data_IF_206902020209
#
_entry.id   IF_206902020209
#
_cell.length_a   1.000
_cell.length_b   1.000
_cell.length_c   1.000
_cell.angle_alpha   90.00
_cell.angle_beta   90.00
_cell.angle_gamma   90.00
#
_symmetry.space_group_name_H-M   'P 1'
#
loop_
_entity.id
_entity.type
_entity.pdbx_description
1 polymer ?
#
# COMPACT_ATOMS: atom_id res chain seq x y z
N UNK A 1 -29.78 8.49 20.43
CA UNK A 1 -28.64 8.42 21.08
C UNK A 1 -28.26 8.35 22.22
N UNK A 2 -27.79 7.33 22.64
CA UNK A 2 -27.60 7.52 24.41
C UNK A 2 -25.96 8.77 24.80
N UNK A 3 -26.44 9.21 25.11
CA UNK A 3 -25.59 10.03 26.11
C UNK A 3 -24.21 9.97 26.39
N UNK A 4 -23.17 9.48 25.37
CA UNK A 4 -22.02 9.68 25.82
C UNK A 4 -21.61 9.75 27.10
N UNK A 5 -21.19 9.29 28.25
CA UNK A 5 -20.90 10.19 29.77
C UNK A 5 -19.44 10.00 30.21
N UNK A 6 -18.64 9.93 28.75
CA UNK A 6 -16.85 9.63 29.15
C UNK A 6 -16.43 10.70 27.94
N UNK A 7 -15.41 10.81 28.46
CA UNK A 7 -14.35 11.28 27.81
C UNK A 7 -13.28 10.96 26.98
N UNK A 8 -13.31 11.46 25.97
CA UNK A 8 -12.20 10.91 24.59
C UNK A 8 -11.54 11.45 23.81
N UNK A 9 -10.77 11.53 23.13
CA UNK A 9 -9.79 12.53 22.51
C UNK A 9 -10.16 11.88 20.85
N UNK A 10 -10.22 12.61 20.08
CA UNK A 10 -10.49 12.18 18.42
C UNK A 10 -10.06 13.52 17.48
N UNK A 11 -10.23 12.96 16.58
CA UNK A 11 -9.62 14.03 15.47
C UNK A 11 -10.30 14.18 14.36
N UNK A 12 -10.81 15.68 14.61
CA UNK A 12 -11.92 16.57 13.30
C UNK A 12 -11.29 16.68 12.38
N UNK A 13 -11.84 16.48 11.03
CA UNK A 13 -11.09 17.55 9.69
C UNK A 13 -12.10 18.09 9.10
N UNK A 14 -11.90 19.18 8.96
CA UNK A 14 -13.57 20.03 8.11
C UNK A 14 -12.98 21.51 8.16
N UNK A 15 -13.92 22.37 7.38
CA UNK A 15 -13.60 23.59 6.97
C UNK A 15 -14.44 25.08 8.01
N UNK A 16 -13.35 25.48 8.31
CA UNK A 16 -14.01 26.84 8.97
C UNK A 16 -15.54 26.99 8.71
N UNK A 17 -16.36 27.62 9.50
CA UNK A 17 -17.72 28.83 9.24
C UNK A 17 -17.40 29.61 9.75
N UNK A 18 -16.88 29.41 11.22
CA UNK A 18 -17.15 30.99 11.68
C UNK A 18 -15.66 30.64 12.68
N UNK A 19 -14.98 32.10 13.39
CA UNK A 19 -14.47 32.29 14.45
C UNK A 19 -15.06 33.18 14.89
N UNK A 20 -14.83 32.94 17.00
CA UNK A 20 -15.45 33.86 17.61
C UNK A 20 -14.48 34.32 18.51
N UNK A 21 -13.53 35.09 18.18
CA UNK A 21 -12.82 36.18 19.30
C UNK A 21 -13.11 36.28 20.21
N UNK A 22 -13.94 36.37 20.70
CA UNK A 22 -14.64 36.98 22.35
C UNK A 22 -14.82 35.82 23.20
N UNK A 23 -15.18 34.67 22.55
CA UNK A 23 -15.45 33.22 23.22
C UNK A 23 -14.59 32.29 22.74
N UNK A 24 -13.75 32.71 21.98
CA UNK A 24 -12.41 31.84 21.94
C UNK A 24 -12.54 30.72 21.32
N UNK A 25 -13.28 30.37 20.53
CA UNK A 25 -14.31 28.94 19.65
C UNK A 25 -14.31 29.51 18.42
N UNK A 26 -14.66 28.35 17.65
CA UNK A 26 -14.38 28.47 16.14
C UNK A 26 -15.39 27.27 15.71
N UNK A 27 -16.43 27.14 14.68
CA UNK A 27 -17.18 25.85 13.84
C UNK A 27 -16.54 25.73 12.94
N UNK A 28 -16.82 24.24 13.19
CA UNK A 28 -15.92 23.32 12.31
C UNK A 28 -17.37 22.68 10.96
N UNK A 29 -17.32 22.73 10.13
CA UNK A 29 -17.89 21.56 9.12
C UNK A 29 -17.48 20.59 8.14
N UNK A 30 -17.51 19.42 8.87
CA UNK A 30 -17.10 18.38 8.24
C UNK A 30 -17.56 17.77 6.48
N UNK A 31 -16.70 16.71 5.80
CA UNK A 31 -17.09 16.44 4.69
C UNK A 31 -18.48 15.81 4.75
N UNK A 32 -19.18 15.40 5.62
CA UNK A 32 -20.55 15.10 6.20
C UNK A 32 -21.56 15.51 6.28
N UNK A 33 -21.00 16.93 6.54
CA UNK A 33 -22.24 18.24 6.79
C UNK A 33 -22.78 17.86 8.21
N UNK A 34 -21.86 17.46 9.45
CA UNK A 34 -21.77 17.40 10.49
C UNK A 34 -20.92 18.65 10.99
N UNK A 35 -21.75 19.32 11.97
CA UNK A 35 -21.14 20.48 12.97
C UNK A 35 -20.25 20.99 14.08
N UNK A 36 -19.20 21.17 14.38
CA UNK A 36 -18.65 20.57 15.68
C UNK A 36 -18.16 22.27 16.27
N UNK A 37 -18.72 23.12 17.24
CA UNK A 37 -18.29 23.76 17.87
C UNK A 37 -16.92 23.36 18.76
N UNK A 38 -15.74 24.06 18.72
CA UNK A 38 -14.51 24.24 19.20
C UNK A 38 -13.65 24.91 19.84
N UNK A 39 -13.28 24.74 21.30
CA UNK A 39 -12.95 25.58 21.95
C UNK A 39 -11.86 25.61 21.82
N UNK A 40 -10.79 26.86 21.83
CA UNK A 40 -9.36 27.09 21.83
C UNK A 40 -8.65 26.82 23.45
N UNK A 41 -7.83 25.94 23.71
CA UNK A 41 -7.32 25.32 25.75
C UNK A 41 -6.39 26.43 25.13
N UNK A 42 -6.37 27.14 26.02
CA UNK A 42 -5.49 27.55 26.87
C UNK A 42 -3.53 26.89 26.02
N UNK A 43 -3.48 25.66 26.06
CA UNK A 43 -2.29 25.13 25.53
C UNK A 43 -2.33 24.45 24.03
N UNK A 44 -3.44 24.77 23.53
CA UNK A 44 -3.18 24.72 21.94
C UNK A 44 -2.30 24.92 21.57
N UNK A 45 -1.75 24.47 20.58
CA UNK A 45 -0.69 24.87 19.69
C UNK A 45 -1.13 24.04 18.26
N UNK A 46 -0.46 24.71 16.88
CA UNK A 46 -1.18 25.14 16.06
C UNK A 46 0.41 24.92 14.79
N UNK A 47 0.26 24.04 13.97
CA UNK A 47 1.67 23.57 12.86
C UNK A 47 1.02 23.84 11.11
N UNK A 48 1.78 24.11 10.93
CA UNK A 48 1.29 23.94 8.86
C UNK A 48 2.00 22.56 8.68
N UNK A 49 1.61 21.67 8.31
CA UNK A 49 1.80 20.69 7.49
C UNK A 49 3.31 20.84 7.00
N UNK A 50 3.98 19.35 7.21
CA UNK A 50 5.51 19.80 6.82
C UNK A 50 5.72 18.37 6.03
N UNK A 51 6.67 18.03 5.39
CA UNK A 51 7.31 16.95 4.83
C UNK A 51 8.20 16.15 5.65
N UNK A 52 8.50 15.13 5.03
CA UNK A 52 9.29 14.46 5.76
C UNK A 52 10.88 14.95 5.79
N UNK A 53 11.06 14.97 6.94
CA UNK A 53 12.85 15.96 6.93
C UNK A 53 13.05 17.48 6.65
N UNK A 54 11.39 17.88 6.55
CA UNK A 54 11.28 18.91 6.91
C UNK A 54 11.05 19.88 8.62
N UNK A 55 11.95 20.83 8.94
CA UNK A 55 11.61 21.41 10.56
C UNK A 55 9.82 21.52 10.75
N UNK A 56 10.05 21.78 12.55
CA UNK A 56 8.74 22.15 12.88
C UNK A 56 7.89 23.18 12.35
N UNK A 57 6.57 23.40 11.54
CA UNK A 57 6.22 24.85 11.24
C UNK A 57 5.11 25.86 12.02
N UNK A 58 5.71 26.01 13.23
CA UNK A 58 4.43 26.65 14.34
C UNK A 58 3.83 27.51 13.85
N UNK A 59 2.93 27.91 13.65
CA UNK A 59 1.80 28.84 13.19
C UNK A 59 0.69 29.18 14.49
N UNK A 60 1.28 28.81 16.15
CA UNK A 60 0.21 28.79 16.99
C UNK A 60 -0.14 30.33 16.99
N UNK A 61 1.02 31.28 17.04
CA UNK A 61 0.67 32.56 17.17
C UNK A 61 -0.47 33.65 16.07
N UNK A 62 0.16 32.26 15.00
CA UNK A 62 -1.30 33.62 13.83
C UNK A 62 -2.40 32.42 13.74
N UNK A 63 -3.23 31.73 14.82
CA UNK A 63 -4.21 30.51 14.93
C UNK A 63 -5.25 31.67 14.74
N UNK A 64 -5.71 32.98 15.14
CA UNK A 64 -6.90 33.79 15.12
C UNK A 64 -6.60 34.33 13.26
N UNK A 65 -5.52 34.76 12.74
CA UNK A 65 -5.40 35.06 11.03
C UNK A 65 -6.23 33.98 10.19
N UNK A 66 -5.63 32.40 10.55
CA UNK A 66 -5.87 31.57 10.06
C UNK A 66 -7.35 31.00 10.47
N UNK A 67 -8.22 31.30 11.34
CA UNK A 67 -8.93 30.57 11.26
C UNK A 67 -9.91 31.50 10.68
N UNK A 68 -9.86 31.31 9.83
CA UNK A 68 -11.21 31.87 8.46
C UNK A 68 -11.93 31.25 7.67
N UNK A 69 -12.80 31.31 7.28
CA UNK A 69 -14.22 30.95 6.72
C UNK A 69 -13.58 30.26 5.48
N UNK A 70 -14.07 29.01 5.26
CA UNK A 70 -13.65 27.61 4.14
C UNK A 70 -12.45 27.39 4.62
N UNK A 71 -11.53 27.58 5.51
CA UNK A 71 -9.95 27.23 6.08
C UNK A 71 -10.35 25.67 5.99
N UNK A 72 -9.72 24.74 5.13
CA UNK A 72 -9.28 23.24 6.21
C UNK A 72 -8.08 23.06 6.94
N UNK A 73 -9.00 22.43 7.62
CA UNK A 73 -7.90 21.85 8.86
C UNK A 73 -8.17 20.76 9.04
N UNK A 74 -7.31 20.36 10.34
CA UNK A 74 -7.19 19.18 11.34
C UNK A 74 -7.43 19.65 12.67
N UNK A 75 -7.78 19.32 13.64
CA UNK A 75 -8.30 19.73 14.86
C UNK A 75 -8.30 18.22 15.78
N UNK A 76 -7.23 17.99 16.67
CA UNK A 76 -7.00 16.61 17.48
C UNK A 76 -7.55 17.66 19.01
N UNK A 77 -8.32 16.74 19.25
CA UNK A 77 -8.97 17.37 20.86
C UNK A 77 -9.55 16.21 21.70
N UNK A 78 -10.03 16.46 22.61
CA UNK A 78 -11.14 15.89 23.88
C UNK A 78 -12.27 16.46 23.92
N UNK A 79 -13.35 15.71 23.41
CA UNK A 79 -14.76 15.54 23.77
C UNK A 79 -14.92 15.50 25.69
N UNK A 80 -15.41 16.64 26.10
CA UNK A 80 -15.71 16.23 27.11
C UNK A 80 -17.39 16.51 27.59
N UNK A 81 -17.89 15.33 28.25
CA UNK A 81 -19.65 15.34 28.52
C UNK A 81 -19.63 16.63 29.45
N UNK A 82 -20.72 17.65 28.91
CA UNK A 82 -21.22 18.97 29.35
C UNK A 82 -22.34 19.20 28.73
N UNK A 83 -22.93 19.56 29.58
CA UNK A 83 -24.51 20.45 29.60
C UNK A 83 -25.37 19.46 28.53
N UNK A 84 -25.24 18.19 28.23
CA UNK A 84 -26.08 16.89 27.66
C UNK A 84 -25.61 16.80 26.38
N UNK A 85 -24.59 17.26 26.24
CA UNK A 85 -23.89 17.04 25.02
C UNK A 85 -22.52 16.80 25.45
N UNK A 86 -21.23 16.99 24.28
CA UNK A 86 -19.90 17.00 24.79
C UNK A 86 -19.82 18.80 24.16
N UNK A 87 -18.55 19.21 24.88
CA UNK A 87 -17.73 20.31 24.18
C UNK A 87 -16.64 19.57 23.80
N UNK A 88 -15.93 20.24 23.10
CA UNK A 88 -15.01 19.82 22.20
C UNK A 88 -13.68 20.90 22.30
N UNK A 89 -12.37 20.70 22.63
CA UNK A 89 -11.33 21.56 23.25
C UNK A 89 -9.80 20.66 22.39
N UNK A 90 -9.92 21.95 21.54
CA UNK A 90 -8.48 21.62 20.84
C UNK A 90 -7.41 21.83 21.70
N UNK A 91 -6.25 20.45 21.02
CA UNK A 91 -5.32 20.59 21.90
C UNK A 91 -4.09 21.17 20.90
N UNK A 92 -4.16 20.38 19.35
CA UNK A 92 -3.50 20.63 18.20
C UNK A 92 -4.22 20.82 16.98
N UNK A 93 -4.03 21.60 16.55
CA UNK A 93 -4.66 21.70 15.01
C UNK A 93 -3.53 21.89 14.24
N UNK A 94 -3.86 21.20 12.45
CA UNK A 94 -3.07 20.98 11.78
C UNK A 94 -3.65 21.52 10.55
N UNK A 95 -2.82 22.49 9.75
CA UNK A 95 -3.15 23.42 8.64
C UNK A 95 -2.56 22.54 7.31
N UNK A 96 -3.27 22.32 6.79
CA UNK A 96 -2.66 21.41 5.59
C UNK A 96 -1.85 22.50 4.55
N UNK A 97 -2.43 23.57 4.61
CA UNK A 97 -1.19 24.98 4.07
C UNK A 97 -1.80 26.44 4.69
N UNK A 98 -0.80 26.96 4.18
CA UNK A 98 -1.49 28.74 4.78
C UNK A 98 -1.98 29.16 4.55
N UNK A 99 -2.63 29.05 3.39
CA UNK A 99 -3.68 29.65 2.23
C UNK A 99 -4.93 28.97 2.42
N UNK A 100 -5.94 29.23 2.02
CA UNK A 100 -7.42 28.85 1.51
C UNK A 100 -7.36 28.18 0.24
N UNK A 101 -7.76 26.70 0.15
CA UNK A 101 -7.61 25.76 -1.26
C UNK A 101 -6.05 25.57 -1.95
N UNK A 102 -5.18 26.06 -0.62
CA UNK A 102 -3.87 25.67 -1.18
C UNK A 102 -3.10 24.82 -0.15
N UNK A 103 -2.80 23.78 -0.48
CA UNK A 103 -2.56 22.46 0.11
C UNK A 103 -0.87 22.19 0.08
N UNK A 104 -0.20 21.90 0.88
CA UNK A 104 1.01 21.58 0.73
C UNK A 104 1.79 20.51 -0.27
N UNK A 105 0.69 19.80 0.26
CA UNK A 105 0.90 18.54 -0.43
C UNK A 105 0.72 18.30 -1.85
N UNK A 106 0.09 19.22 -1.97
CA UNK A 106 -0.27 20.08 -4.17
C UNK A 106 0.88 20.40 -4.68
N UNK A 107 2.21 20.70 -3.56
CA UNK A 107 3.37 21.26 -4.31
C UNK A 107 4.17 20.50 -5.25
N UNK A 108 4.04 21.02 -6.20
CA UNK A 108 4.92 20.17 -7.47
C UNK A 108 5.81 19.08 -7.15
N UNK A 109 6.72 19.85 -5.42
CA UNK A 109 7.90 19.19 -5.91
C UNK A 109 7.92 18.06 -3.94
N UNK A 110 6.60 18.33 -3.51
CA UNK A 110 6.26 17.75 -2.14
C UNK A 110 6.62 15.85 -2.69
N UNK A 111 6.13 15.57 -3.46
CA UNK A 111 6.00 13.97 -3.37
C UNK A 111 7.39 13.52 -3.71
N UNK A 112 7.98 14.32 -4.86
CA UNK A 112 9.31 13.80 -5.17
C UNK A 112 10.59 13.96 -3.70
N UNK A 113 10.21 14.76 -3.12
CA UNK A 113 11.05 15.05 -1.84
C UNK A 113 10.74 14.05 -0.89
N UNK A 114 9.72 13.65 -0.79
CA UNK A 114 8.99 12.53 0.02
C UNK A 114 9.80 11.35 -0.46
N UNK A 115 9.36 10.80 -1.77
CA UNK A 115 9.84 9.53 -2.13
C UNK A 115 11.54 9.47 -1.93
N UNK A 116 12.33 10.99 -2.63
CA UNK A 116 13.45 11.06 -2.47
C UNK A 116 14.15 10.67 -0.73
N UNK A 117 13.85 11.52 0.30
CA UNK A 117 13.84 11.23 1.35
C UNK A 117 13.14 9.51 2.52
N UNK A 118 12.50 9.04 1.99
CA UNK A 118 12.19 7.69 1.81
C UNK A 118 13.42 6.73 1.05
N UNK A 119 13.63 6.62 0.16
CA UNK A 119 14.26 5.90 -0.60
C UNK A 119 16.15 6.00 0.45
N UNK A 120 16.45 7.44 0.23
CA UNK A 120 17.23 7.60 0.93
C UNK A 120 18.05 7.30 2.63
N UNK A 121 16.77 6.89 3.24
CA UNK A 121 16.47 5.98 4.65
C UNK A 121 16.52 4.81 4.62
N UNK A 122 16.15 4.18 3.10
CA UNK A 122 16.43 2.68 3.10
C UNK A 122 17.38 2.41 2.41
N UNK A 123 18.22 2.74 1.90
CA UNK A 123 19.48 3.10 1.24
C UNK A 123 20.53 2.76 2.70
N UNK A 124 20.48 3.80 3.41
CA UNK A 124 21.18 3.51 4.72
C UNK A 124 20.85 2.16 5.47
N UNK A 125 19.45 2.17 5.66
CA UNK A 125 19.13 0.94 6.39
C UNK A 125 19.65 -0.23 6.01
N UNK A 126 19.56 -0.40 5.12
CA UNK A 126 19.88 -1.80 4.30
C UNK A 126 21.01 -1.93 4.03
N UNK A 127 21.90 -0.93 3.48
CA UNK A 127 23.24 -0.79 2.93
C UNK A 127 24.16 0.00 3.43
N UNK A 128 24.26 0.80 4.86
CA UNK A 128 24.64 1.62 5.41
C UNK A 128 25.38 2.75 4.72
N UNK A 129 25.89 3.13 3.45
CA UNK A 129 26.42 3.93 2.83
C UNK A 129 25.45 3.69 1.67
N UNK A 130 25.80 4.90 0.86
CA UNK A 130 25.12 5.14 -0.33
C UNK A 130 26.30 4.88 -1.29
N UNK A 131 27.70 4.34 -1.32
CA UNK A 131 28.75 3.96 -2.12
C UNK A 131 28.17 2.29 -2.53
N UNK A 132 27.64 1.42 -1.65
CA UNK A 132 27.94 -0.03 -2.00
C UNK A 132 26.45 -0.72 -1.58
N UNK A 133 25.96 -0.47 -2.49
CA UNK A 133 24.68 -1.61 -2.36
C UNK A 133 25.01 -3.03 -2.79
N UNK A 134 24.79 -3.85 -1.75
CA UNK A 134 24.95 -4.76 -1.65
C UNK A 134 23.51 -5.81 -0.80
N UNK A 135 22.72 -6.31 -1.69
CA UNK A 135 21.56 -7.07 -1.26
C UNK A 135 22.24 -8.41 -0.53
N UNK A 136 23.11 -8.92 -0.21
CA UNK A 136 23.46 -9.80 0.63
C UNK A 136 23.37 -9.24 1.98
N UNK A 137 23.38 -8.10 2.16
CA UNK A 137 23.02 -7.13 3.65
C UNK A 137 21.44 -6.71 4.05
N UNK A 138 20.89 -6.77 2.80
CA UNK A 138 19.68 -6.71 3.10
C UNK A 138 18.95 -7.57 3.94
N UNK A 139 17.91 -6.93 4.54
CA UNK A 139 16.91 -7.68 6.19
C UNK A 139 15.85 -7.22 6.00
N UNK A 140 15.03 -8.12 5.90
CA UNK A 140 13.26 -7.49 5.88
C UNK A 140 12.82 -6.77 6.91
N UNK A 141 13.33 -7.64 7.93
CA UNK A 141 12.79 -6.90 9.32
C UNK A 141 13.88 -5.50 9.70
N UNK A 142 13.55 -4.30 10.48
CA UNK A 142 14.73 -3.14 10.26
C UNK A 142 13.61 -2.47 11.46
N UNK A 143 14.30 -1.72 12.56
CA UNK A 143 13.47 -1.22 13.38
C UNK A 143 12.97 0.38 13.12
N UNK A 144 12.56 0.97 14.00
CA UNK A 144 11.98 2.12 13.31
C UNK A 144 13.33 3.38 13.13
N UNK A 145 14.29 3.30 13.87
CA UNK A 145 15.47 3.77 13.58
C UNK A 145 16.28 3.69 12.22
N UNK A 146 16.01 2.24 11.91
CA UNK A 146 16.78 1.47 10.38
C UNK A 146 17.16 0.69 10.78
N UNK A 147 17.60 -0.22 11.87
CA UNK A 147 18.76 -1.24 12.53
C UNK A 147 18.06 -2.50 12.35
N UNK A 148 18.81 -3.25 11.40
CA UNK A 148 18.32 -4.22 10.67
C UNK A 148 18.04 -5.41 12.29
N UNK A 149 17.09 -5.79 12.26
CA UNK A 149 16.72 -6.71 13.13
C UNK A 149 17.10 -8.19 12.72
N UNK A 150 17.83 -9.15 13.63
CA UNK A 150 18.76 -10.29 13.86
C UNK A 150 18.11 -11.27 12.94
N UNK A 151 16.81 -11.13 12.29
CA UNK A 151 16.25 -12.20 11.13
C UNK A 151 17.57 -12.51 10.13
N UNK A 152 17.63 -13.91 9.73
CA UNK A 152 18.17 -14.28 8.65
C UNK A 152 17.60 -14.28 7.19
N UNK A 153 15.97 -14.13 7.63
CA UNK A 153 15.16 -14.15 6.37
C UNK A 153 14.91 -13.03 5.55
N UNK A 154 14.92 -13.42 4.27
CA UNK A 154 14.75 -12.20 3.34
C UNK A 154 13.69 -12.58 2.34
N UNK A 155 12.52 -11.68 2.30
CA UNK A 155 11.27 -11.92 1.59
C UNK A 155 11.09 -11.25 0.17
N UNK A 156 10.70 -12.03 -0.66
CA UNK A 156 10.75 -12.08 -2.04
C UNK A 156 9.69 -10.32 -2.12
N UNK A 157 8.93 -10.66 -2.22
CA UNK A 157 7.82 -9.08 -2.74
C UNK A 157 8.21 -8.12 -1.42
N UNK A 158 9.06 -8.45 -0.24
CA UNK A 158 9.45 -7.32 0.44
C UNK A 158 10.11 -6.42 -0.55
N UNK A 159 11.63 -7.16 -0.68
CA UNK A 159 12.60 -6.37 -1.85
C UNK A 159 12.26 -6.00 -2.76
N UNK A 160 11.20 -6.88 -3.43
CA UNK A 160 10.60 -6.42 -4.94
C UNK A 160 9.43 -5.06 -4.77
N UNK A 161 9.17 -4.75 -3.66
CA UNK A 161 8.62 -3.44 -3.54
C UNK A 161 9.49 -2.71 -2.94
N UNK A 162 10.58 -2.69 -2.11
CA UNK A 162 11.62 -1.60 -2.15
C UNK A 162 12.31 -1.60 -3.26
N UNK A 163 12.95 -2.05 -4.42
CA UNK A 163 13.04 -2.31 -5.67
C UNK A 163 12.09 -1.26 -6.63
N UNK A 164 11.17 -1.23 -6.58
CA UNK A 164 9.87 -0.31 -6.72
C UNK A 164 10.16 0.83 -6.71
N UNK A 165 10.05 0.88 -5.15
CA UNK A 165 10.31 2.27 -4.27
C UNK A 165 11.42 3.46 -4.95
N UNK A 166 12.60 2.26 -4.89
CA UNK A 166 13.89 2.74 -5.35
C UNK A 166 14.05 2.79 -7.53
N UNK A 167 12.96 2.04 -8.41
CA UNK A 167 12.70 2.56 -9.15
C UNK A 167 12.04 3.87 -9.79
N UNK A 168 11.29 3.89 -8.60
CA UNK A 168 10.17 5.21 -8.97
C UNK A 168 10.58 6.12 -8.75
N UNK A 169 11.61 6.50 -7.64
CA UNK A 169 11.83 7.44 -7.22
C UNK A 169 13.12 8.09 -7.93
N UNK A 170 14.00 7.33 -8.95
CA UNK A 170 14.85 7.13 -10.00
C UNK A 170 13.69 8.28 -11.13
N UNK A 171 12.74 7.09 -11.82
CA UNK A 171 11.74 8.11 -12.12
C UNK A 171 11.43 9.45 -12.04
N UNK A 172 11.63 10.02 -10.93
CA UNK A 172 10.93 11.03 -10.51
C UNK A 172 12.35 12.24 -10.32
N UNK A 173 13.18 12.11 -10.03
CA UNK A 173 14.87 12.39 -9.61
C UNK A 173 15.99 12.73 -10.77
N UNK A 174 15.68 11.24 -11.36
CA UNK A 174 17.08 10.78 -11.99
C UNK A 174 18.46 10.91 -11.60
N UNK A 175 18.31 10.36 -10.21
CA UNK A 175 19.52 10.47 -9.61
C UNK A 175 19.84 8.84 -9.53
N UNK A 176 21.08 8.35 -10.12
CA UNK A 176 21.88 7.42 -10.36
C UNK A 176 21.81 6.49 -9.13
N UNK A 177 22.22 6.72 -8.40
CA UNK A 177 22.05 6.16 -7.02
C UNK A 177 20.76 4.93 -6.45
N UNK A 178 19.70 5.68 -6.97
CA UNK A 178 18.55 4.24 -6.78
C UNK A 178 18.25 3.57 -8.35
N UNK A 179 18.75 4.24 -9.31
CA UNK A 179 18.91 3.20 -10.92
C UNK A 179 19.75 2.39 -10.25
N UNK A 180 21.06 1.94 -9.39
CA UNK A 180 21.61 1.42 -9.24
C UNK A 180 21.23 0.27 -8.36
N UNK A 181 20.15 0.95 -7.03
CA UNK A 181 19.63 -0.04 -5.95
C UNK A 181 18.58 -0.80 -6.58
N UNK A 182 17.78 -0.06 -7.36
CA UNK A 182 16.65 -1.16 -8.26
C UNK A 182 17.49 -2.45 -9.36
N UNK A 183 18.60 -1.93 -10.12
CA UNK A 183 19.11 -3.01 -10.95
C UNK A 183 19.83 -4.05 -9.95
N UNK A 184 21.08 -3.49 -9.29
CA UNK A 184 21.04 -4.64 -8.05
C UNK A 184 20.38 -5.90 -7.70
N UNK A 185 18.99 -4.85 -6.90
CA UNK A 185 17.82 -5.56 -6.10
C UNK A 185 16.87 -6.44 -6.85
N UNK A 186 17.11 -6.18 -8.55
CA UNK A 186 16.24 -6.82 -9.56
C UNK A 186 17.66 -8.16 -9.64
N UNK A 187 18.40 -7.59 -10.10
CA UNK A 187 19.57 -8.73 -10.19
C UNK A 187 19.42 -9.96 -9.05
N UNK A 188 19.61 -9.59 -8.07
CA UNK A 188 19.27 -10.34 -6.67
C UNK A 188 17.94 -11.51 -6.43
N UNK A 189 17.43 -10.58 -6.95
CA UNK A 189 15.71 -11.09 -6.98
C UNK A 189 15.97 -12.52 -8.01
N UNK A 190 16.45 -12.13 -8.94
CA UNK A 190 16.53 -12.64 -10.38
C UNK A 190 17.54 -13.92 -9.76
N UNK A 191 18.47 -13.57 -9.15
CA UNK A 191 19.76 -15.26 -8.77
C UNK A 191 19.03 -15.86 -8.10
N UNK A 192 18.85 -15.00 -7.28
CA UNK A 192 18.33 -15.82 -5.51
C UNK A 192 16.78 -16.11 -5.20
N UNK A 193 15.74 -15.60 -5.63
CA UNK A 193 13.87 -15.59 -5.50
C UNK A 193 13.50 -16.34 -6.46
N UNK A 194 14.08 -16.56 -7.85
CA UNK A 194 13.48 -16.48 -9.14
C UNK A 194 13.50 -18.45 -9.11
N UNK A 195 12.91 -19.11 -9.29
CA UNK A 195 13.10 -20.30 -9.63
C UNK A 195 12.23 -20.57 -11.37
N UNK A 196 13.06 -21.08 -12.04
CA UNK A 196 12.75 -21.61 -13.79
C UNK A 196 12.15 -23.35 -13.07
N UNK A 197 11.12 -23.72 -13.65
CA UNK A 197 10.71 -24.67 -14.00
C UNK A 197 10.72 -24.72 -15.03
N UNK A 198 11.35 -26.20 -15.70
CA UNK A 198 12.10 -26.11 -17.14
C UNK A 198 10.74 -27.29 -17.38
N UNK A 199 10.12 -27.97 -16.61
CA UNK A 199 9.09 -29.26 -17.08
C UNK A 199 7.91 -28.44 -17.53
N UNK A 200 7.46 -27.76 -16.63
CA UNK A 200 6.77 -26.69 -17.06
C UNK A 200 6.60 -25.77 -17.91
N UNK A 201 7.84 -25.44 -17.72
CA UNK A 201 8.41 -23.44 -18.32
C UNK A 201 7.83 -22.20 -17.90
N UNK A 202 7.88 -22.15 -16.72
CA UNK A 202 7.10 -20.87 -16.46
C UNK A 202 8.61 -20.51 -15.22
N UNK A 203 7.82 -19.42 -14.93
CA UNK A 203 8.72 -18.74 -13.70
C UNK A 203 7.40 -18.48 -12.30
N UNK A 204 7.85 -19.08 -11.03
CA UNK A 204 7.59 -18.69 -10.44
C UNK A 204 8.63 -18.26 -9.42
N UNK A 205 8.31 -17.48 -8.07
CA UNK A 205 9.10 -16.99 -7.23
C UNK A 205 8.98 -17.66 -5.91
N UNK A 206 10.27 -17.50 -5.42
CA UNK A 206 10.22 -18.56 -3.79
C UNK A 206 9.40 -17.59 -2.79
N UNK A 207 9.17 -17.60 -1.75
CA UNK A 207 8.40 -16.92 -1.18
C UNK A 207 9.51 -16.04 -0.27
N UNK A 208 10.91 -16.83 0.07
CA UNK A 208 11.80 -16.09 0.41
C UNK A 208 13.23 -16.97 0.60
N UNK A 209 14.45 -16.43 1.29
CA UNK A 209 15.17 -17.17 1.43
C UNK A 209 16.30 -16.93 3.01
N UNK A 210 16.54 -18.07 3.84
CA UNK A 210 17.16 -17.98 5.09
C UNK A 210 18.90 -17.90 4.40
N UNK A 211 19.57 -16.44 5.32
CA UNK A 211 20.89 -16.29 4.77
C UNK A 211 21.70 -16.76 6.45
N UNK A 212 22.34 -18.07 5.68
CA UNK A 212 23.07 -18.13 7.23
C UNK A 212 24.64 -17.94 7.03
N UNK A 213 25.24 -17.02 7.33
CA UNK A 213 26.57 -17.24 6.47
C UNK A 213 26.66 -16.71 4.89
N UNK A 214 27.26 -17.86 4.45
CA UNK A 214 27.57 -18.08 2.77
C UNK A 214 26.43 -19.11 2.53
N UNK A 215 25.73 -19.80 3.23
CA UNK A 215 24.15 -20.91 3.06
C UNK A 215 23.49 -20.17 3.11
N UNK A 216 23.23 -20.33 2.01
CA UNK A 216 21.41 -20.04 1.35
C UNK A 216 20.34 -21.11 1.38
N UNK A 217 19.01 -21.21 2.46
CA UNK A 217 18.11 -22.22 2.15
C UNK A 217 16.98 -21.18 1.29
N UNK A 218 16.09 -21.96 0.74
CA UNK A 218 15.11 -21.81 0.21
C UNK A 218 13.90 -22.13 0.63
N UNK A 219 13.01 -21.23 0.79
CA UNK A 219 11.36 -20.93 1.79
C UNK A 219 10.84 -20.87 0.27
N UNK A 220 10.35 -21.96 0.05
CA UNK A 220 9.12 -22.45 -1.52
C UNK A 220 7.60 -21.74 -1.02
N UNK A 221 6.81 -22.51 -0.11
CA UNK A 221 5.58 -22.05 0.09
C UNK A 221 5.59 -20.39 1.06
N UNK A 222 4.79 -20.15 1.14
CA UNK A 222 4.80 -18.84 1.50
C UNK A 222 4.98 -19.47 3.68
N UNK A 223 5.57 -18.43 4.32
CA UNK A 223 4.93 -18.59 6.03
C UNK A 223 4.41 -17.70 6.48
N UNK A 224 3.88 -16.69 5.63
CA UNK A 224 2.71 -16.02 6.29
C UNK A 224 1.49 -15.94 6.68
N UNK A 225 1.19 -16.14 7.89
CA UNK A 225 -0.29 -15.95 8.44
C UNK A 225 -1.52 -16.55 7.44
N UNK A 226 -2.21 -16.30 7.11
CA UNK A 226 -3.30 -16.82 6.56
C UNK A 226 -2.89 -17.44 4.91
N UNK A 227 -1.67 -17.50 4.55
CA UNK A 227 -1.03 -17.75 3.30
C UNK A 227 -0.29 -19.01 3.42
N UNK A 228 0.11 -19.60 4.15
CA UNK A 228 1.23 -20.49 5.19
C UNK A 228 0.44 -22.18 4.15
N UNK A 229 1.85 -22.23 3.83
CA UNK A 229 2.02 -23.83 3.19
C UNK A 229 1.17 -23.65 1.95
N UNK A 230 1.02 -22.58 1.04
CA UNK A 230 0.70 -22.52 -0.05
C UNK A 230 1.26 -21.41 -1.19
N UNK A 231 1.06 -21.33 -2.45
CA UNK A 231 1.56 -20.59 -3.20
C UNK A 231 0.76 -19.14 -3.91
N UNK A 232 0.57 -18.18 -2.86
CA UNK A 232 -0.34 -17.25 -2.62
C UNK A 232 -0.13 -16.29 -4.11
N UNK A 233 -1.24 -16.19 -4.83
CA UNK A 233 -0.77 -15.20 -5.97
C UNK A 233 -0.44 -14.07 -5.97
N UNK A 234 -0.99 -13.25 -4.90
CA UNK A 234 -0.54 -12.03 -4.60
C UNK A 234 0.83 -11.79 -4.40
N UNK A 235 1.53 -13.27 -3.96
CA UNK A 235 3.22 -12.83 -3.37
C UNK A 235 3.95 -13.03 -5.22
N UNK A 236 3.23 -13.59 -6.03
CA UNK A 236 4.16 -13.97 -7.54
C UNK A 236 3.48 -12.36 -7.95
N UNK A 237 2.73 -11.87 -7.55
CA UNK A 237 2.32 -10.69 -8.25
C UNK A 237 3.40 -9.26 -8.26
N UNK A 238 3.39 -9.56 -6.70
CA UNK A 238 4.57 -8.44 -5.66
C UNK A 238 5.68 -8.96 -6.43
N UNK A 239 6.26 -10.03 -6.16
CA UNK A 239 7.73 -10.55 -6.77
C UNK A 239 7.55 -9.55 -8.28
N UNK A 240 6.90 -9.25 -9.13
CA UNK A 240 6.85 -8.95 -10.23
C UNK A 240 7.32 -6.86 -10.29
N UNK A 241 6.58 -6.57 -9.19
CA UNK A 241 6.55 -5.01 -8.78
C UNK A 241 7.51 -4.57 -9.13
N UNK A 242 8.98 -4.59 -8.33
CA UNK A 242 10.27 -4.22 -9.00
C UNK A 242 10.79 -4.05 -10.36
N UNK A 243 11.01 -5.59 -10.39
CA UNK A 243 11.44 -6.25 -11.61
C UNK A 243 10.70 -5.44 -13.02
N UNK A 244 9.50 -5.12 -13.12
CA UNK A 244 8.75 -4.36 -13.73
C UNK A 244 9.10 -2.79 -14.47
N UNK A 245 9.38 -2.32 -12.72
CA UNK A 245 9.46 -0.81 -12.56
C UNK A 245 10.63 -0.12 -13.28
N UNK A 246 12.10 -1.44 -12.81
CA UNK A 246 13.74 -1.50 -13.45
C UNK A 246 13.16 -1.66 -14.52
N UNK A 247 12.90 -2.29 -15.29
CA UNK A 247 12.41 -3.10 -16.57
C UNK A 247 11.72 -1.49 -17.77
N UNK A 248 11.34 -0.59 -16.98
CA UNK A 248 10.28 0.43 -17.81
C UNK A 248 11.66 1.30 -18.20
N UNK A 249 12.72 0.87 -17.02
CA UNK A 249 13.83 2.24 -17.08
C UNK A 249 14.91 2.04 -18.28
N UNK A 250 15.14 0.25 -17.96
CA UNK A 250 16.43 0.27 -19.02
C UNK A 250 16.11 -0.79 -19.85
N UNK A 251 14.94 -1.44 -20.36
CA UNK A 251 14.22 -2.48 -20.91
C UNK A 251 14.74 -3.44 -21.20
N UNK A 252 15.73 -4.06 -19.87
CA UNK A 252 16.39 -5.21 -19.73
C UNK A 252 15.16 -6.54 -20.48
N UNK A 253 16.11 -7.65 -21.25
CA UNK A 253 15.35 -8.30 -21.92
C UNK A 253 14.95 -9.53 -20.96
N UNK A 254 15.76 -9.99 -20.33
CA UNK A 254 16.13 -10.65 -19.38
C UNK A 254 14.69 -10.37 -18.39
N UNK A 255 14.85 -9.09 -17.36
CA UNK A 255 13.36 -9.54 -16.77
C UNK A 255 12.06 -9.54 -17.88
N UNK A 256 11.95 -9.17 -18.74
CA UNK A 256 10.62 -9.29 -19.64
C UNK A 256 10.33 -11.17 -19.85
N UNK A 257 11.39 -11.13 -20.26
CA UNK A 257 11.40 -13.05 -20.15
C UNK A 257 10.47 -13.58 -18.66
N UNK A 258 11.27 -12.85 -17.24
CA UNK A 258 10.62 -13.42 -16.26
C UNK A 258 9.09 -12.71 -16.30
N UNK A 259 9.07 -12.06 -16.35
CA UNK A 259 7.43 -11.14 -16.40
C UNK A 259 6.23 -12.32 -17.11
N UNK A 260 7.02 -12.56 -18.41
CA UNK A 260 6.31 -13.59 -19.62
C UNK A 260 5.64 -15.09 -18.81
N UNK A 261 6.70 -15.26 -18.15
CA UNK A 261 6.91 -16.98 -17.42
C UNK A 261 6.07 -16.52 -16.87
N UNK A 262 6.33 -15.85 -15.70
CA UNK A 262 5.11 -15.60 -14.75
C UNK A 262 3.37 -15.39 -14.41
N UNK A 263 2.99 -14.66 -15.88
CA UNK A 263 2.27 -14.69 -16.33
C UNK A 263 2.24 -15.74 -17.41
N UNK A 264 2.53 -16.82 -17.41
CA UNK A 264 2.40 -18.02 -18.17
C UNK A 264 1.64 -18.71 -16.40
N UNK A 265 2.68 -18.80 -15.70
CA UNK A 265 1.98 -19.58 -14.53
C UNK A 265 0.53 -18.82 -13.98
N UNK A 266 0.38 -17.84 -13.96
CA UNK A 266 -1.04 -17.22 -13.76
C UNK A 266 -1.95 -17.38 -14.60
N UNK A 267 -1.85 -18.34 -15.97
CA UNK A 267 -2.91 -18.05 -16.88
C UNK A 267 -2.63 -19.63 -17.03
N UNK A 268 -1.85 -20.15 -16.85
CA UNK A 268 -1.73 -22.30 -16.67
C UNK A 268 -2.80 -22.80 -15.37
N UNK A 269 -2.31 -22.07 -14.79
CA UNK A 269 -2.45 -22.69 -12.91
C UNK A 269 -3.88 -22.37 -11.96
N UNK A 270 -3.83 -20.25 -12.48
CA UNK A 270 -4.06 -19.20 -10.98
C UNK A 270 -5.65 -19.32 -12.44
N UNK A 271 -5.75 -18.73 -12.77
CA UNK A 271 -7.00 -18.50 -13.99
C UNK A 271 -7.96 -19.73 -13.70
N UNK A 272 -9.08 -19.04 -13.65
CA UNK A 272 -10.23 -19.93 -13.43
C UNK A 272 -10.95 -19.73 -15.11
N UNK A 273 -10.73 -20.65 -15.67
CA UNK A 273 -11.11 -20.83 -17.17
C UNK A 273 -13.02 -21.40 -17.36
N UNK A 274 -13.81 -21.35 -16.08
CA UNK A 274 -15.19 -21.72 -16.18
C UNK A 274 -15.54 -20.70 -16.32
N UNK A 275 -15.18 -20.31 -14.90
CA UNK A 275 -15.99 -19.17 -13.79
C UNK A 275 -15.35 -17.99 -13.91
N UNK A 276 -14.50 -17.27 -14.38
CA UNK A 276 -13.68 -16.18 -14.40
C UNK A 276 -12.75 -16.37 -13.49
N UNK A 277 -12.07 -14.85 -13.55
CA UNK A 277 -11.28 -14.36 -12.59
C UNK A 277 -9.75 -15.83 -12.25
N UNK A 278 -8.94 -15.55 -11.17
CA UNK A 278 -8.04 -16.39 -10.72
C UNK A 278 -8.23 -16.49 -9.14
N UNK A 279 -8.14 -17.78 -9.16
CA UNK A 279 -7.75 -18.00 -7.69
C UNK A 279 -6.53 -17.39 -6.70
N UNK A 280 -6.94 -17.45 -5.19
CA UNK A 280 -5.83 -17.08 -4.92
C UNK A 280 -4.62 -17.65 -4.72
N UNK A 281 -4.39 -19.38 -4.45
CA UNK A 281 -3.35 -20.09 -4.16
C UNK A 281 -3.49 -21.12 -4.89
N UNK A 282 -2.28 -21.90 -4.66
CA UNK A 282 -2.34 -23.19 -5.51
C UNK A 282 -1.46 -23.96 -4.29
N UNK A 283 -1.68 -25.26 -4.52
CA UNK A 283 -0.69 -26.27 -3.75
C UNK A 283 0.77 -26.14 -4.22
N UNK A 284 1.81 -25.93 -3.67
CA UNK A 284 3.05 -25.96 -3.91
C UNK A 284 3.36 -27.26 -4.72
N UNK A 285 2.98 -28.73 -4.44
CA UNK A 285 3.35 -29.56 -5.20
C UNK A 285 2.41 -30.08 -6.35
N UNK A 286 1.18 -29.94 -6.57
CA UNK A 286 0.37 -30.07 -7.45
C UNK A 286 0.33 -28.95 -8.57
N UNK A 287 0.18 -27.51 -7.94
CA UNK A 287 0.31 -26.35 -8.46
C UNK A 287 -1.69 -26.82 -8.90
N UNK A 288 -2.21 -27.13 -8.24
CA UNK A 288 -3.83 -27.39 -8.41
C UNK A 288 -4.68 -26.38 -7.14
N UNK A 289 -4.97 -25.09 -7.42
CA UNK A 289 -5.97 -24.35 -6.86
C UNK A 289 -6.73 -25.20 -5.90
N UNK A 290 -7.22 -26.29 -6.39
CA UNK A 290 -8.57 -27.60 -5.50
C UNK A 290 -8.11 -28.23 -4.66
N UNK A 291 -6.42 -28.43 -4.23
CA UNK A 291 -5.83 -29.45 -3.40
C UNK A 291 -6.56 -29.00 -2.09
N UNK A 292 -6.54 -30.61 -1.35
CA UNK A 292 -7.27 -30.20 0.36
C UNK A 292 -5.98 -29.91 0.83
N UNK A 293 -4.66 -29.67 0.75
CA UNK A 293 -3.99 -29.09 1.36
C UNK A 293 -3.38 -27.90 1.31
N UNK A 294 -3.92 -26.91 0.89
CA UNK A 294 -4.08 -25.53 1.03
C UNK A 294 -5.28 -25.41 2.15
N UNK A 295 -5.95 -26.26 2.33
CA UNK A 295 -7.20 -25.95 3.65
C UNK A 295 -8.07 -25.09 3.22
N UNK A 296 -8.31 -23.44 4.19
CA UNK A 296 -9.13 -22.82 4.14
C UNK A 296 -9.00 -21.76 2.52
N UNK A 297 -7.84 -21.73 2.26
CA UNK A 297 -7.59 -21.03 0.71
C UNK A 297 -7.98 -21.84 -0.59
N UNK A 298 -8.45 -23.02 -0.38
CA UNK A 298 -8.73 -24.16 -1.58
C UNK A 298 -9.72 -23.39 -2.67
N UNK A 299 -10.08 -23.24 -3.88
CA UNK A 299 -10.81 -22.89 -4.47
C UNK A 299 -11.45 -21.52 -4.30
N UNK A 300 -10.47 -20.69 -3.71
CA UNK A 300 -10.77 -19.24 -3.15
C UNK A 300 -10.46 -18.28 -4.53
N UNK A 301 -11.48 -16.90 -4.36
CA UNK A 301 -10.84 -15.96 -4.71
C UNK A 301 -11.21 -14.55 -3.88
N UNK A 302 -10.40 -13.91 -4.83
CA UNK A 302 -10.51 -12.36 -3.74
C UNK A 302 -9.55 -11.64 -4.80
N UNK A 303 -9.60 -9.87 -3.72
CA UNK A 303 -9.09 -8.62 -4.18
C UNK A 303 -7.42 -9.05 -4.52
N UNK A 304 -6.65 -9.83 -3.94
CA UNK A 304 -4.79 -9.85 -3.96
C UNK A 304 -4.99 -10.59 -5.20
N UNK A 305 -5.67 -11.24 -5.72
CA UNK A 305 -5.92 -12.37 -7.12
C UNK A 305 -5.76 -11.78 -8.14
N UNK A 306 -6.78 -11.13 -8.39
CA UNK A 306 -7.69 -10.36 -9.21
C UNK A 306 -7.76 -8.76 -9.47
N UNK A 307 -7.25 -7.83 -8.40
CA UNK A 307 -7.03 -6.54 -8.49
C UNK A 307 -5.43 -5.87 -8.13
N UNK A 308 -5.09 -6.85 -7.38
CA UNK A 308 -3.56 -6.35 -7.40
C UNK A 308 -2.44 -6.67 -8.81
N UNK A 309 -2.85 -6.93 -9.35
CA UNK A 309 -2.19 -7.15 -10.84
C UNK A 309 -2.21 -5.74 -10.89
N UNK A 310 -3.02 -4.97 -11.21
CA UNK A 310 -2.96 -3.70 -11.98
C UNK A 310 -1.97 -2.87 -11.51
N UNK A 311 -1.94 -2.19 -9.97
CA UNK A 311 -1.06 -0.96 -9.36
C UNK A 311 0.18 -2.34 -9.60
N UNK A 312 0.95 -3.58 -8.99
CA UNK A 312 1.71 -3.91 -8.83
C UNK A 312 2.82 -3.65 -9.84
N UNK A 313 2.43 -4.52 -11.36
CA UNK A 313 3.10 -4.38 -12.07
C UNK A 313 2.71 -4.22 -13.61
N UNK A 314 1.41 -4.66 -13.38
CA UNK A 314 0.66 -4.34 -14.97
C UNK A 314 0.64 -3.66 -15.81
N UNK A 315 -0.14 -2.53 -14.83
CA UNK A 315 -0.06 -0.80 -15.65
C UNK A 315 1.39 -0.47 -16.17
N UNK A 316 2.58 -0.76 -15.14
CA UNK A 316 3.96 -0.56 -15.81
C UNK A 316 4.24 -0.93 -16.61
N UNK A 317 3.70 -2.50 -16.90
CA UNK A 317 4.07 -3.32 -18.28
C UNK A 317 3.55 -2.59 -19.19
N UNK A 318 2.82 -2.01 -19.29
CA UNK A 318 1.26 -1.79 -20.25
C UNK A 318 2.41 -0.16 -20.82
N UNK A 319 2.85 0.37 -20.10
CA UNK A 319 2.94 1.87 -20.15
C UNK A 319 4.71 1.78 -20.87
N UNK A 320 5.24 0.61 -20.36
CA UNK A 320 6.74 0.50 -20.85
C UNK A 320 6.81 -0.69 -21.90
N UNK A 321 5.32 -1.00 -22.82
CA UNK A 321 5.30 -2.16 -23.80
C UNK A 321 4.76 -1.29 -24.76
N UNK A 322 3.10 -1.14 -24.37
CA UNK A 322 2.23 -0.45 -24.98
C UNK A 322 1.78 -1.88 -25.90
N UNK A 323 1.92 -2.91 -25.44
CA UNK A 323 1.47 -4.14 -25.93
C UNK A 323 0.26 -4.33 -25.36
N UNK A 324 -1.21 -4.69 -26.99
CA UNK A 324 -2.46 -4.33 -26.58
C UNK A 324 -2.96 -5.57 -25.91
N UNK A 325 -2.31 -6.85 -25.53
CA UNK A 325 -2.69 -7.73 -24.62
C UNK A 325 -2.44 -7.53 -23.07
N UNK A 326 -1.10 -6.92 -23.04
CA UNK A 326 -1.55 -6.49 -21.37
C UNK A 326 -2.37 -5.19 -20.71
N UNK A 327 -2.86 -4.52 -21.74
CA UNK A 327 -4.07 -3.70 -21.97
C UNK A 327 -5.18 -4.63 -21.64
N UNK A 328 -5.24 -5.79 -22.55
CA UNK A 328 -6.63 -6.59 -22.25
C UNK A 328 -6.52 -7.02 -20.98
N UNK A 329 -5.38 -7.37 -20.71
CA UNK A 329 -5.54 -7.99 -19.44
C UNK A 329 -5.86 -7.16 -18.33
N UNK A 330 -5.46 -5.95 -18.16
CA UNK A 330 -6.23 -4.61 -16.94
C UNK A 330 -7.68 -5.15 -17.11
N UNK A 331 -7.85 -5.11 -18.44
CA UNK A 331 -9.48 -4.79 -18.44
C UNK A 331 -10.32 -6.09 -18.27
N UNK A 332 -9.69 -7.15 -18.64
CA UNK A 332 -10.33 -8.23 -17.80
C UNK A 332 -10.15 -8.17 -16.40
N UNK A 333 -8.97 -8.21 -15.71
CA UNK A 333 -9.33 -7.85 -14.24
C UNK A 333 -10.12 -6.96 -13.55
N UNK A 334 -10.50 -5.55 -14.57
CA UNK A 334 -11.25 -4.60 -13.91
C UNK A 334 -12.31 -4.84 -14.31
N UNK A 335 -12.90 -5.25 -15.42
CA UNK A 335 -14.55 -6.26 -15.40
C UNK A 335 -14.72 -7.09 -14.36
N UNK A 336 -14.14 -8.54 -14.21
CA UNK A 336 -13.40 -8.69 -12.92
C UNK A 336 -14.94 -8.71 -11.40
N UNK A 337 -13.75 -6.93 -11.63
CA UNK A 337 -13.69 -6.33 -10.28
C UNK A 337 -15.37 -5.40 -10.41
N UNK A 338 -15.58 -5.04 -11.25
CA UNK A 338 -16.90 -4.49 -11.42
C UNK A 338 -17.81 -5.17 -11.36
N UNK A 339 -17.88 -6.30 -11.78
CA UNK A 339 -18.99 -7.43 -12.08
C UNK A 339 -19.17 -8.30 -10.96
N UNK A 340 -17.94 -8.66 -10.30
CA UNK A 340 -18.05 -9.27 -8.95
C UNK A 340 -18.19 -8.73 -7.56
N UNK A 341 -17.65 -7.71 -7.45
CA UNK A 341 -16.99 -7.38 -6.31
C UNK A 341 -18.24 -6.17 -5.37
N UNK A 342 -19.32 -5.25 -5.82
CA UNK A 342 -20.21 -4.55 -5.28
C UNK A 342 -21.15 -5.62 -5.07
N UNK A 343 -21.58 -5.06 -3.30
CA UNK A 343 -22.50 -5.41 -3.39
C UNK A 343 -23.29 -4.29 -2.28
N UNK A 344 -23.87 -3.43 -3.17
CA UNK A 344 -24.64 -2.25 -3.00
C UNK A 344 -26.20 -2.12 -2.33
N UNK A 345 -26.58 -3.49 -2.29
CA UNK A 345 -27.65 -3.57 -1.66
C UNK A 345 -27.82 -3.86 -0.19
N UNK A 346 -26.66 -4.21 0.40
CA UNK A 346 -25.73 -4.79 1.64
C UNK A 346 -25.11 -3.84 2.16
N UNK A 347 -24.08 -3.22 0.94
CA UNK A 347 -23.09 -2.39 1.66
C UNK A 347 -22.12 -1.38 0.72
N UNK A 348 -21.92 -0.29 1.30
CA UNK A 348 -21.54 0.95 0.51
C UNK A 348 -20.13 0.36 0.15
N UNK A 349 -19.58 -0.40 0.64
CA UNK A 349 -17.98 -1.01 0.20
C UNK A 349 -18.42 -2.36 -0.63
N UNK A 350 -17.01 -2.91 -1.31
CA UNK A 350 -16.88 -4.14 -2.18
C UNK A 350 -16.84 -5.16 -1.35
N UNK A 351 -17.07 -6.32 -1.46
CA UNK A 351 -16.75 -7.95 -1.52
C UNK A 351 -15.03 -8.27 -1.55
N UNK A 352 -14.68 -8.79 -0.75
CA UNK A 352 -13.26 -8.98 -1.34
C UNK A 352 -13.17 -10.47 -1.08
N UNK A 353 -13.48 -11.33 -0.75
CA UNK A 353 -13.26 -12.37 -0.39
C UNK A 353 -14.30 -13.58 -0.73
N UNK A 354 -14.30 -14.62 -2.27
CA UNK A 354 -15.16 -14.89 -2.77
C UNK A 354 -15.04 -16.40 -2.66
N UNK A 355 -15.77 -17.61 -3.07
CA UNK A 355 -15.72 -18.52 -2.69
C UNK A 355 -15.60 -18.95 -4.87
N UNK A 356 -15.45 -19.74 -5.24
CA UNK A 356 -15.25 -20.42 -6.84
C UNK A 356 -15.71 -19.35 -7.57
N UNK A 357 -17.37 -20.01 -6.94
CA UNK A 357 -18.88 -19.45 -7.56
C UNK A 357 -18.99 -18.16 -7.45
N UNK A 358 -18.03 -17.16 -7.11
CA UNK A 358 -18.05 -15.76 -6.62
C UNK A 358 -19.06 -15.30 -5.73
N UNK A 359 -19.76 -16.80 -4.96
CA UNK A 359 -20.53 -16.15 -3.71
C UNK A 359 -19.46 -15.86 -2.36
N UNK A 360 -20.07 -14.57 -1.65
CA UNK A 360 -19.12 -14.24 -0.83
C UNK A 360 -18.77 -14.51 0.03
N UNK A 361 -17.68 -14.72 1.12
CA UNK A 361 -16.95 -15.51 1.62
C UNK A 361 -16.91 -14.71 2.83
N UNK A 362 -18.05 -14.26 3.46
CA UNK A 362 -18.12 -13.56 4.94
C UNK A 362 -17.27 -13.90 6.44
N UNK A 363 -16.90 -15.21 5.96
CA UNK A 363 -16.48 -16.31 7.72
C UNK A 363 -15.06 -16.04 7.47
N UNK A 364 -14.43 -15.40 6.05
CA UNK A 364 -12.49 -15.42 6.13
C UNK A 364 -12.28 -15.03 7.29
N UNK A 365 -11.15 -15.99 7.56
CA UNK A 365 -9.59 -15.09 9.00
C UNK A 365 -10.28 -14.13 9.78
N UNK A 366 -9.64 -12.89 9.82
CA UNK A 366 -9.40 -12.65 10.44
C UNK A 366 -10.33 -11.23 9.80
N UNK A 367 -11.08 -11.87 8.67
CA UNK A 367 -11.69 -9.88 8.04
C UNK A 367 -12.95 -10.39 8.10
N UNK A 368 -14.09 -11.46 8.30
CA UNK A 368 -14.58 -11.74 8.19
C UNK A 368 -15.70 -10.89 7.38
N UNK A 369 -16.65 -10.42 8.05
CA UNK A 369 -18.01 -9.65 7.08
C UNK A 369 -17.31 -7.91 7.18
N UNK A 370 -16.25 -7.63 7.09
CA UNK A 370 -15.66 -6.72 7.61
C UNK A 370 -15.10 -5.83 5.90
N UNK A 371 -15.31 -4.72 5.68
CA UNK A 371 -14.73 -3.68 4.41
C UNK A 371 -13.29 -3.44 4.94
N UNK A 372 -12.37 -3.30 3.78
CA UNK A 372 -11.07 -2.84 4.26
C UNK A 372 -11.19 -1.93 3.20
N UNK A 373 -11.33 -1.01 3.80
CA UNK A 373 -11.51 0.72 3.41
C UNK A 373 -10.30 1.06 2.19
N UNK A 374 -9.36 0.94 2.95
CA UNK A 374 -7.98 0.67 1.84
C UNK A 374 -8.14 0.39 1.16
N UNK A 375 -8.33 -1.12 0.79
CA UNK A 375 -8.52 -1.40 -0.61
C UNK A 375 -9.68 -1.45 -1.29
N UNK A 376 -10.90 -0.49 -0.66
CA UNK A 376 -12.08 0.46 -1.64
C UNK A 376 -11.22 1.38 -2.34
N UNK A 377 -10.32 1.76 -1.73
CA UNK A 377 -9.47 3.14 -2.19
C UNK A 377 -9.03 2.93 -3.22
N UNK A 378 -8.15 1.65 -3.24
CA UNK A 378 -7.32 1.12 -3.90
C UNK A 378 -7.66 1.00 -5.16
N UNK A 379 -8.67 0.22 -5.30
CA UNK A 379 -9.86 -0.50 -6.36
C UNK A 379 -10.13 0.76 -7.31
N UNK A 380 -10.88 1.89 -6.76
CA UNK A 380 -11.01 3.31 -7.05
C UNK A 380 -10.39 3.86 -8.10
N UNK A 381 -8.89 3.74 -7.12
CA UNK A 381 -8.06 4.90 -7.97
C UNK A 381 -7.52 3.79 -8.84
N UNK A 382 -7.33 2.32 -9.26
CA UNK A 382 -7.33 1.70 -10.36
C UNK A 382 -8.22 1.83 -11.48
N UNK A 383 -9.18 1.51 -11.12
CA UNK A 383 -10.35 2.26 -12.53
C UNK A 383 -10.62 3.66 -12.85
N UNK A 384 -10.07 4.36 -12.39
CA UNK A 384 -9.95 5.58 -13.12
C UNK A 384 -8.57 5.42 -13.86
#
# INVERSE_FOLDING_TARGET
MSQMKFEFSDTIAGYVLQFDSDEVMFLIKTTDNREFSVKLSTNVYARILRNLGEPYLDCTSQLKELLVPDQYLFVYGTFYPQAGGHAFEAQEIVFPGRKRGKFRFEESDWWIKQAKSIADFFIKAQFGDEEHIDYSNYRTLISLVGEQAGSIRQETDTISRLVYGFASTYLLTGEDKYLEAAEKGTAYLRDHMRFYDFDENIIYWYHGIDLKGDQEHKVFASEFGDDYDAIPMYEQIYALAGPTQTYRINGDPTIMKDIKMTIDLFNRFFLDREKEGYFSHLDPITLDPHSESIGPNRARKNWNSIGDHAPAYLINLWLATGDPKYKDFLTYCADCIVKYFPDYDNSPFVQERFYEDWSHDKCWGWQQNRAVVGHNLKIAWNLI
#
